data_IF_888900130852
#
_entry.id   IF_888900130852
#
_cell.length_a   1.000
_cell.length_b   1.000
_cell.length_c   1.000
_cell.angle_alpha   90.00
_cell.angle_beta   90.00
_cell.angle_gamma   90.00
#
_symmetry.space_group_name_H-M   'P 1'
#
loop_
_entity.id
_entity.type
_entity.pdbx_description
1 polymer ?
#
# COMPACT_ATOMS: atom_id res chain seq x y z
N UNK A 1 -34.51 -22.28 -13.38
CA UNK A 1 -33.27 -22.28 -13.55
C UNK A 1 -32.24 -21.76 -13.60
N UNK A 2 -31.38 -22.39 -12.58
CA UNK A 2 -30.53 -21.70 -11.85
C UNK A 2 -29.02 -21.18 -12.33
N UNK A 3 -28.41 -20.15 -12.40
CA UNK A 3 -27.64 -19.15 -13.26
C UNK A 3 -25.96 -20.07 -12.92
N UNK A 4 -26.47 -21.45 -11.57
CA UNK A 4 -24.86 -21.84 -11.26
C UNK A 4 -24.14 -22.89 -11.75
N UNK A 5 -25.09 -23.56 -12.53
CA UNK A 5 -25.25 -24.77 -13.30
C UNK A 5 -23.85 -24.25 -14.15
N UNK A 6 -23.90 -23.60 -14.90
CA UNK A 6 -22.75 -23.64 -16.21
C UNK A 6 -21.32 -23.00 -15.60
N UNK A 7 -20.89 -23.10 -14.26
CA UNK A 7 -19.83 -23.01 -13.51
C UNK A 7 -19.19 -24.13 -13.15
N UNK A 8 -19.89 -25.27 -13.35
CA UNK A 8 -19.79 -26.62 -13.04
C UNK A 8 -18.94 -27.70 -14.34
N UNK A 9 -19.46 -26.82 -15.74
CA UNK A 9 -18.76 -27.52 -16.94
C UNK A 9 -17.85 -27.08 -17.51
N UNK A 10 -17.24 -26.77 -16.97
CA UNK A 10 -15.31 -25.97 -17.18
C UNK A 10 -14.25 -26.87 -15.97
N UNK A 11 -15.24 -27.48 -15.18
CA UNK A 11 -13.95 -28.48 -14.87
C UNK A 11 -12.82 -29.50 -15.51
N UNK A 12 -11.61 -29.48 -16.01
CA UNK A 12 -10.70 -30.16 -16.27
C UNK A 12 -10.80 -31.72 -16.00
N UNK A 13 -10.66 -33.04 -16.34
CA UNK A 13 -10.97 -34.39 -15.61
C UNK A 13 -10.34 -34.65 -14.87
N UNK A 14 -10.14 -35.01 -13.64
CA UNK A 14 -9.35 -35.23 -12.86
C UNK A 14 -8.83 -36.71 -13.34
N UNK A 15 -7.70 -36.62 -13.40
CA UNK A 15 -6.45 -37.77 -14.27
C UNK A 15 -6.32 -38.89 -13.26
N UNK A 16 -7.09 -39.77 -12.91
CA UNK A 16 -6.45 -41.26 -11.82
C UNK A 16 -5.85 -42.05 -12.90
N UNK A 17 -4.53 -41.55 -12.19
CA UNK A 17 -3.07 -41.99 -12.65
C UNK A 17 -2.63 -42.84 -11.62
N UNK A 18 -2.90 -43.99 -11.02
CA UNK A 18 -2.23 -44.63 -10.00
C UNK A 18 -1.14 -45.13 -10.87
N UNK A 19 0.31 -44.49 -10.60
CA UNK A 19 1.36 -45.41 -10.64
C UNK A 19 2.59 -44.59 -9.56
N UNK A 20 3.36 -45.32 -8.92
CA UNK A 20 4.33 -44.50 -7.74
C UNK A 20 5.43 -44.35 -8.44
N UNK A 21 5.77 -42.91 -8.42
CA UNK A 21 7.32 -42.66 -7.85
C UNK A 21 7.34 -41.58 -6.47
N UNK A 22 8.19 -42.31 -5.65
CA UNK A 22 8.34 -41.31 -4.88
C UNK A 22 8.39 -40.02 -4.11
N UNK A 23 7.17 -40.43 -2.66
CA UNK A 23 7.14 -38.66 -1.85
C UNK A 23 8.33 -38.33 -1.63
N UNK A 24 8.57 -36.99 -2.34
CA UNK A 24 9.51 -36.17 -1.95
C UNK A 24 8.66 -35.08 -1.04
N UNK A 25 8.34 -35.72 0.01
CA UNK A 25 8.26 -34.73 1.29
C UNK A 25 9.40 -33.64 1.44
N UNK A 26 10.05 -32.47 0.93
CA UNK A 26 10.01 -31.45 0.73
C UNK A 26 9.45 -30.49 0.54
N UNK A 27 8.29 -29.91 1.76
CA UNK A 27 8.20 -28.27 1.60
C UNK A 27 8.78 -27.34 1.13
N UNK A 28 9.16 -27.39 0.17
CA UNK A 28 10.06 -25.98 -0.40
C UNK A 28 9.90 -24.92 0.76
N UNK A 29 10.62 -24.63 1.62
CA UNK A 29 10.57 -23.38 2.84
C UNK A 29 10.55 -22.51 2.21
N UNK A 30 9.27 -21.85 2.41
CA UNK A 30 8.26 -20.42 2.50
C UNK A 30 9.84 -19.39 2.78
N UNK A 31 10.13 -18.69 1.83
CA UNK A 31 11.48 -17.78 2.09
C UNK A 31 11.16 -17.00 3.30
N UNK A 32 11.64 -17.38 4.31
CA UNK A 32 11.71 -17.11 5.78
C UNK A 32 12.07 -15.43 5.22
N UNK A 33 10.71 -14.86 5.65
CA UNK A 33 11.62 -13.23 6.09
C UNK A 33 12.84 -13.13 6.82
N UNK A 34 13.51 -13.30 6.33
CA UNK A 34 14.63 -13.23 7.14
C UNK A 34 14.90 -11.56 7.72
N UNK A 35 14.44 -11.36 8.89
CA UNK A 35 14.75 -10.15 9.07
C UNK A 35 16.72 -9.64 8.73
N UNK A 36 16.98 -9.21 7.73
CA UNK A 36 18.15 -8.92 7.84
C UNK A 36 18.54 -8.04 8.90
N UNK A 37 19.58 -8.48 9.47
CA UNK A 37 20.18 -7.41 10.74
C UNK A 37 20.73 -6.49 9.56
N UNK A 38 20.15 -5.16 10.07
CA UNK A 38 20.90 -3.67 9.50
C UNK A 38 21.94 -3.93 10.32
N UNK A 39 22.96 -4.04 9.47
CA UNK A 39 24.81 -4.33 10.28
C UNK A 39 24.20 -2.14 10.25
N UNK A 40 24.71 -1.70 11.36
CA UNK A 40 24.84 -0.49 11.54
C UNK A 40 24.88 0.70 11.17
N UNK A 41 23.99 1.06 9.88
CA UNK A 41 24.36 1.86 9.24
C UNK A 41 23.35 2.96 10.33
N UNK A 42 24.50 3.73 11.17
CA UNK A 42 24.10 4.55 12.16
C UNK A 42 22.71 5.59 11.66
N UNK A 43 21.87 5.79 11.72
CA UNK A 43 20.32 6.05 11.25
C UNK A 43 20.85 7.36 11.15
N UNK A 44 21.42 7.36 9.74
CA UNK A 44 21.39 9.04 9.08
C UNK A 44 19.62 9.69 9.21
N UNK A 45 19.43 9.69 10.22
CA UNK A 45 18.01 10.04 10.85
C UNK A 45 18.38 11.90 10.62
N UNK A 46 18.04 12.48 9.36
CA UNK A 46 17.82 14.00 9.58
C UNK A 46 17.41 14.42 10.56
N UNK A 47 18.34 14.84 10.95
CA UNK A 47 18.12 15.86 12.81
C UNK A 47 17.75 16.80 12.90
N UNK A 48 17.32 17.46 10.98
CA UNK A 48 16.87 19.19 11.03
C UNK A 48 15.43 18.34 12.07
N UNK A 49 14.78 19.55 12.72
CA UNK A 49 13.80 19.51 13.33
C UNK A 49 12.25 19.34 12.76
N UNK A 50 12.35 19.22 11.68
CA UNK A 50 11.57 18.83 10.82
C UNK A 50 11.12 17.53 9.92
N UNK A 51 11.91 16.57 10.08
CA UNK A 51 12.49 15.35 9.55
C UNK A 51 10.86 14.66 9.88
N UNK A 52 9.98 14.70 11.00
CA UNK A 52 8.93 14.42 11.06
C UNK A 52 7.76 14.90 11.36
N UNK A 53 6.23 13.92 10.79
CA UNK A 53 5.35 14.90 10.52
C UNK A 53 4.51 15.60 12.06
N UNK A 54 4.97 14.61 13.27
CA UNK A 54 4.65 15.12 14.71
C UNK A 54 5.42 16.30 15.08
N UNK A 55 6.83 16.91 14.52
CA UNK A 55 7.29 18.51 14.42
C UNK A 55 6.61 19.30 13.27
N UNK A 56 6.04 19.10 12.63
CA UNK A 56 5.31 20.02 11.38
C UNK A 56 4.22 20.95 12.31
N UNK A 57 3.52 21.74 11.46
CA UNK A 57 2.88 22.88 11.68
C UNK A 57 1.52 22.25 11.51
N UNK A 58 0.74 22.80 12.79
CA UNK A 58 -0.48 22.47 13.07
C UNK A 58 -1.67 22.48 11.34
N UNK A 59 -1.52 23.83 10.91
CA UNK A 59 -2.02 23.74 9.35
C UNK A 59 -1.09 22.92 8.71
N UNK A 60 0.26 22.56 8.72
CA UNK A 60 0.31 21.34 7.18
C UNK A 60 -0.75 20.13 7.79
N UNK A 61 -0.73 19.93 9.42
CA UNK A 61 -1.34 18.73 9.32
C UNK A 61 -2.68 18.41 9.38
N UNK A 62 -3.41 19.80 9.46
CA UNK A 62 -4.59 19.59 9.02
C UNK A 62 -4.82 19.65 7.37
N UNK A 63 -3.93 20.44 6.83
CA UNK A 63 -4.24 20.46 5.35
C UNK A 63 -3.55 18.99 4.65
N UNK A 64 -2.91 18.44 5.17
CA UNK A 64 -2.81 16.81 5.00
C UNK A 64 -3.94 15.69 5.12
N UNK A 65 -4.45 16.35 6.61
CA UNK A 65 -5.31 15.07 6.76
C UNK A 65 -6.81 15.16 5.99
N UNK A 66 -6.80 16.70 5.70
CA UNK A 66 -8.12 16.81 4.76
C UNK A 66 -7.68 15.91 2.84
N UNK A 67 -6.62 16.22 2.92
CA UNK A 67 -6.58 15.93 1.45
C UNK A 67 -6.47 14.06 1.57
N UNK A 68 -5.60 13.93 2.45
CA UNK A 68 -5.46 12.02 3.04
C UNK A 68 -7.16 11.29 3.00
N UNK A 69 -7.88 12.25 3.96
CA UNK A 69 -9.30 11.80 4.19
C UNK A 69 -10.13 11.68 3.36
N UNK A 70 -10.06 12.70 2.19
CA UNK A 70 -10.83 12.72 1.17
C UNK A 70 -10.34 11.94 -0.08
N UNK A 71 -8.84 11.24 -0.59
CA UNK A 71 -8.55 10.45 -1.46
C UNK A 71 -8.61 8.75 -0.72
N UNK A 72 -8.62 8.79 0.53
CA UNK A 72 -9.03 7.42 0.97
C UNK A 72 -10.89 7.21 1.17
N UNK A 73 -11.58 8.06 0.95
CA UNK A 73 -13.16 8.18 0.70
C UNK A 73 -13.70 8.42 -0.80
N UNK A 74 -13.15 9.16 -1.38
CA UNK A 74 -13.31 9.72 -3.05
C UNK A 74 -12.93 8.48 -3.67
N UNK A 75 -13.48 7.94 -4.52
CA UNK A 75 -13.56 6.40 -5.81
C UNK A 75 -12.93 7.43 -6.98
N UNK A 76 -13.44 8.29 -6.97
CA UNK A 76 -12.69 9.38 -7.93
C UNK A 76 -11.66 9.70 -8.49
N UNK A 77 -10.56 9.68 -6.71
CA UNK A 77 -9.27 9.94 -6.49
C UNK A 77 -8.87 8.52 -6.85
N UNK A 78 -7.55 8.33 -7.34
CA UNK A 78 -6.64 7.72 -7.29
C UNK A 78 -5.14 8.20 -7.19
N UNK A 79 -4.51 7.92 -5.97
CA UNK A 79 -3.73 8.28 -5.50
C UNK A 79 -2.45 7.76 -5.97
N UNK A 80 -2.35 6.11 -6.42
CA UNK A 80 -0.71 5.68 -7.27
C UNK A 80 -0.48 6.16 -8.19
N UNK A 81 -1.66 6.78 -9.24
CA UNK A 81 -1.46 7.39 -10.88
C UNK A 81 -1.68 8.64 -10.53
N UNK A 82 -1.81 9.92 -9.22
CA UNK A 82 -1.96 10.89 -9.17
C UNK A 82 -3.63 10.98 -9.92
N UNK A 83 -4.74 10.55 -9.98
CA UNK A 83 -5.51 10.77 -10.44
C UNK A 83 -6.15 11.46 -9.44
N UNK A 84 -6.59 13.25 -8.98
CA UNK A 84 -8.20 13.70 -8.45
C UNK A 84 -8.93 14.06 -8.93
N UNK A 85 -10.02 13.91 -8.43
CA UNK A 85 -11.44 14.79 -8.83
C UNK A 85 -10.63 16.23 -8.46
N UNK A 86 -12.00 17.23 -9.09
CA UNK A 86 -11.49 18.70 -8.85
C UNK A 86 -11.65 19.28 -7.57
N UNK A 87 -12.21 18.41 -6.39
CA UNK A 87 -12.00 18.83 -5.28
C UNK A 87 -10.80 18.16 -4.37
N UNK A 88 -10.44 16.91 -4.77
CA UNK A 88 -9.08 16.73 -4.68
C UNK A 88 -8.18 17.28 -4.78
N UNK A 89 -7.74 17.79 -6.39
CA UNK A 89 -6.98 18.42 -6.46
C UNK A 89 -6.54 19.99 -6.07
N UNK A 90 -7.72 20.70 -5.57
CA UNK A 90 -7.53 21.72 -4.89
C UNK A 90 -6.93 21.49 -3.48
N UNK A 91 -7.40 20.25 -2.72
CA UNK A 91 -6.87 19.93 -1.69
C UNK A 91 -5.04 19.43 -1.86
N UNK A 92 -5.12 18.56 -2.49
CA UNK A 92 -3.86 18.54 -3.16
C UNK A 92 -2.80 19.43 -2.93
N UNK A 93 -3.21 21.09 -3.88
CA UNK A 93 -2.58 22.07 -4.56
C UNK A 93 -2.50 22.96 -2.82
N UNK A 94 -3.39 22.77 -2.20
CA UNK A 94 -3.27 23.23 -0.39
C UNK A 94 -2.52 22.39 0.27
N UNK A 95 -2.21 21.47 0.21
CA UNK A 95 -1.37 20.27 0.76
C UNK A 95 0.25 21.03 0.04
N UNK A 96 0.47 20.91 -0.77
CA UNK A 96 1.77 21.23 -1.00
C UNK A 96 2.48 22.62 -1.17
N UNK A 97 1.12 23.60 -1.06
CA UNK A 97 1.34 24.85 -0.78
C UNK A 97 1.17 25.10 0.67
N UNK A 98 1.14 24.42 1.72
CA UNK A 98 1.23 24.73 3.20
C UNK A 98 2.95 24.12 3.59
N UNK A 99 3.52 25.15 4.19
CA UNK A 99 4.95 24.57 4.10
C UNK A 99 4.79 24.38 5.39
N UNK A 100 5.61 22.77 5.85
CA UNK A 100 5.99 22.11 6.81
C UNK A 100 6.10 22.98 7.71
N UNK A 101 7.01 24.42 8.08
CA UNK A 101 7.30 24.70 8.99
C UNK A 101 6.89 26.25 9.03
N UNK A 102 6.54 26.90 10.09
CA UNK A 102 6.39 28.44 9.74
C UNK A 102 7.48 28.71 9.45
N UNK A 103 7.51 29.63 8.55
CA UNK A 103 8.37 30.40 8.15
C UNK A 103 8.81 31.79 9.73
N UNK A 104 9.76 31.86 10.32
CA UNK A 104 10.11 32.75 11.52
C UNK A 104 10.36 33.86 10.20
#
# INVERSE_FOLDING_TARGET
MSLLSALLDHMPPIVTAAYPTKLRSNPEPRPRLVLVNYAERAPQFCTSPHASAATATLEWRQARDQYLNHIMACRSCYAPTGRHCTAGSHLRTSYDATPMEAHQ
#
